data_IF_545005942666
#
_entry.id   IF_545005942666
#
_cell.length_a   1.000
_cell.length_b   1.000
_cell.length_c   1.000
_cell.angle_alpha   90.00
_cell.angle_beta   90.00
_cell.angle_gamma   90.00
#
_symmetry.space_group_name_H-M   'P 1'
#
loop_
_entity.id
_entity.type
_entity.pdbx_description
1 polymer ?
#
# COMPACT_ATOMS: atom_id res chain seq x y z
N UNK A 1 17.62 -5.01 -32.62
CA UNK A 1 18.06 -4.95 -31.51
C UNK A 1 16.96 -4.18 -30.52
N UNK A 2 16.84 -4.64 -29.32
CA UNK A 2 15.53 -4.02 -28.55
C UNK A 2 16.69 -3.13 -27.33
N UNK A 3 15.57 -1.76 -27.62
CA UNK A 3 16.05 -0.90 -26.92
C UNK A 3 15.88 -1.16 -25.64
N UNK A 4 16.23 -1.77 -24.90
CA UNK A 4 16.11 -2.14 -23.20
C UNK A 4 15.53 -0.33 -23.00
N UNK A 5 14.34 -0.43 -22.44
CA UNK A 5 14.03 1.12 -22.07
C UNK A 5 14.13 1.04 -20.78
N UNK A 6 15.33 1.93 -20.79
CA UNK A 6 15.97 2.35 -19.37
C UNK A 6 14.52 3.10 -18.37
N UNK A 7 14.38 2.22 -17.43
CA UNK A 7 13.30 2.63 -16.33
C UNK A 7 14.03 3.48 -15.49
N UNK A 8 13.63 4.93 -15.36
CA UNK A 8 14.26 5.58 -14.52
C UNK A 8 13.75 5.46 -12.99
N UNK A 9 13.62 4.91 -12.09
CA UNK A 9 12.90 5.40 -11.07
C UNK A 9 13.09 6.62 -10.06
N UNK A 10 12.04 7.42 -10.03
CA UNK A 10 11.89 8.86 -9.80
C UNK A 10 11.43 8.99 -7.86
N UNK A 11 11.13 8.07 -7.72
CA UNK A 11 11.16 7.85 -5.89
C UNK A 11 10.38 6.55 -5.62
N UNK A 12 10.24 6.33 -4.49
CA UNK A 12 9.75 4.85 -3.60
C UNK A 12 9.39 5.53 -2.08
N UNK A 13 7.99 4.66 -2.16
CA UNK A 13 7.17 5.01 -0.88
C UNK A 13 7.49 3.61 -0.70
N UNK A 14 7.91 3.76 1.03
CA UNK A 14 7.72 3.01 1.83
C UNK A 14 6.63 2.32 2.18
N UNK A 15 6.39 0.86 2.32
CA UNK A 15 4.76 0.36 2.63
C UNK A 15 5.34 -0.97 3.73
N UNK A 16 4.61 -0.36 4.32
CA UNK A 16 4.69 -1.54 5.88
C UNK A 16 3.27 -2.50 5.38
N UNK A 17 3.42 -3.99 5.78
CA UNK A 17 2.35 -4.74 5.96
C UNK A 17 2.33 -5.56 6.99
N UNK A 18 1.60 -4.93 7.90
CA UNK A 18 1.42 -5.62 9.13
C UNK A 18 0.82 -7.10 9.17
N UNK A 19 0.68 -8.28 9.28
CA UNK A 19 0.32 -9.28 9.61
C UNK A 19 0.74 -9.88 10.32
N UNK A 20 -0.52 -10.42 11.39
CA UNK A 20 -0.48 -10.80 13.00
C UNK A 20 0.92 -10.03 14.01
N UNK A 21 1.74 -10.74 14.15
CA UNK A 21 2.87 -10.64 14.74
C UNK A 21 4.17 -10.10 13.84
N UNK A 22 4.41 -9.89 12.50
CA UNK A 22 5.29 -9.64 11.61
C UNK A 22 4.53 -8.50 10.81
N UNK A 23 6.19 -7.63 10.33
CA UNK A 23 5.92 -6.98 9.51
C UNK A 23 6.80 -6.17 8.16
N UNK A 24 6.60 -6.94 7.38
CA UNK A 24 7.44 -7.09 5.98
C UNK A 24 6.69 -6.02 5.16
N UNK A 25 8.43 -5.68 4.95
CA UNK A 25 9.11 -4.48 3.96
C UNK A 25 8.80 -4.40 2.27
N UNK A 26 7.98 -3.55 2.23
CA UNK A 26 7.68 -3.54 0.37
C UNK A 26 7.84 -2.12 0.29
N UNK A 27 8.46 -1.61 -1.22
CA UNK A 27 8.56 -0.39 -1.79
C UNK A 27 7.63 -0.41 -2.94
N UNK A 28 6.76 1.05 -2.85
CA UNK A 28 6.44 1.61 -4.01
C UNK A 28 6.74 2.28 -4.83
N UNK A 29 7.05 1.92 -5.83
CA UNK A 29 8.17 2.68 -6.70
C UNK A 29 7.38 3.44 -7.49
N UNK A 30 8.11 4.60 -7.88
CA UNK A 30 7.31 5.42 -9.06
C UNK A 30 8.38 5.70 -9.83
N UNK A 31 7.74 5.80 -11.14
CA UNK A 31 8.68 6.12 -12.52
C UNK A 31 8.42 7.48 -13.29
N UNK A 32 9.61 7.77 -13.86
CA UNK A 32 9.30 9.09 -14.95
C UNK A 32 9.05 8.76 -15.86
N UNK A 33 7.80 8.70 -16.79
CA UNK A 33 8.45 8.83 -18.31
C UNK A 33 8.64 10.17 -19.05
N UNK A 34 9.51 10.15 -19.33
CA UNK A 34 10.45 11.18 -19.80
C UNK A 34 9.76 12.01 -21.61
N UNK A 35 9.25 10.80 -22.15
CA UNK A 35 8.25 11.32 -23.42
C UNK A 35 6.94 12.11 -22.86
N UNK A 36 6.29 11.39 -22.00
CA UNK A 36 4.63 11.70 -21.45
C UNK A 36 5.31 12.97 -20.84
N UNK A 37 5.90 13.22 -19.96
CA UNK A 37 6.71 14.25 -19.02
C UNK A 37 5.64 14.07 -17.79
N UNK A 38 5.10 12.42 -17.63
CA UNK A 38 4.45 11.84 -16.26
C UNK A 38 4.61 11.02 -15.56
N UNK A 39 4.22 11.09 -14.14
CA UNK A 39 4.57 9.64 -13.52
C UNK A 39 3.99 8.44 -13.08
N UNK A 40 4.53 7.30 -13.28
CA UNK A 40 3.83 5.87 -13.41
C UNK A 40 4.24 4.96 -12.02
N UNK A 41 3.35 4.29 -11.93
CA UNK A 41 4.04 3.05 -11.13
C UNK A 41 3.39 1.61 -11.88
N UNK A 42 4.27 0.48 -12.04
CA UNK A 42 4.20 -0.22 -12.93
C UNK A 42 3.24 -1.44 -11.61
N UNK A 43 2.23 -1.75 -11.62
CA UNK A 43 1.36 -2.27 -11.08
C UNK A 43 0.72 -3.89 -12.05
N UNK A 44 1.45 -5.01 -11.41
CA UNK A 44 0.98 -6.00 -11.74
C UNK A 44 1.83 -6.46 -12.88
N UNK A 45 2.92 -6.12 -13.38
CA UNK A 45 3.33 -5.68 -14.87
C UNK A 45 2.53 -4.84 -15.56
N UNK A 46 2.18 -4.09 -15.09
CA UNK A 46 1.14 -2.99 -16.03
C UNK A 46 1.48 -1.66 -15.16
N UNK A 47 2.41 -0.90 -16.86
CA UNK A 47 2.06 0.28 -16.66
C UNK A 47 1.04 1.36 -15.82
N UNK A 48 0.29 1.79 -14.86
CA UNK A 48 -0.51 2.39 -14.62
C UNK A 48 0.32 4.02 -14.16
N UNK A 49 -0.23 5.17 -14.84
CA UNK A 49 -0.13 6.85 -14.68
C UNK A 49 -0.76 6.87 -13.45
N UNK A 50 0.26 7.90 -12.45
CA UNK A 50 -0.34 8.38 -11.29
C UNK A 50 -1.82 9.14 -11.36
N UNK A 51 -2.27 9.48 -12.81
CA UNK A 51 -3.73 10.38 -12.56
C UNK A 51 -4.87 9.45 -13.16
N UNK A 52 -4.64 8.36 -13.35
CA UNK A 52 -5.48 6.51 -13.15
C UNK A 52 -5.17 5.57 -11.99
N UNK A 53 -4.29 5.97 -11.38
CA UNK A 53 -4.00 5.20 -10.36
C UNK A 53 -4.44 5.52 -8.81
N UNK A 54 -5.51 4.92 -8.70
CA UNK A 54 -6.48 4.69 -7.31
C UNK A 54 -5.30 4.34 -6.30
N UNK A 55 -5.94 3.91 -5.28
CA UNK A 55 -5.73 3.11 -3.56
C UNK A 55 -6.33 1.98 -3.94
N UNK A 56 -7.24 1.58 -4.18
CA UNK A 56 -8.00 0.41 -4.64
C UNK A 56 -6.88 -0.60 -5.50
N UNK A 57 -5.73 0.15 -6.41
CA UNK A 57 -5.10 -0.87 -7.17
C UNK A 57 -3.85 -0.59 -6.55
N UNK A 58 -3.50 0.06 -5.75
CA UNK A 58 -2.63 -0.66 -4.68
C UNK A 58 -2.60 -1.28 -3.73
N UNK A 59 -3.90 -1.06 -3.00
CA UNK A 59 -4.27 -2.36 -2.32
C UNK A 59 -4.24 -3.85 -3.05
N UNK A 60 -4.64 -3.80 -4.17
CA UNK A 60 -4.89 -4.98 -4.60
C UNK A 60 -3.53 -6.10 -5.43
N UNK A 61 -2.47 -4.97 -5.51
CA UNK A 61 -1.27 -4.77 -5.79
C UNK A 61 -0.39 -5.70 -4.56
N UNK A 62 -0.49 -5.31 -3.33
CA UNK A 62 -0.63 -5.72 -1.53
C UNK A 62 -0.78 -7.07 -1.69
N UNK A 63 -2.46 -7.00 -1.90
CA UNK A 63 -3.14 -8.47 -1.60
C UNK A 63 -2.60 -9.46 -2.33
N UNK A 64 -2.24 -8.92 -4.07
CA UNK A 64 -1.85 -10.46 -4.69
C UNK A 64 0.26 -10.48 -4.58
N UNK A 65 0.39 -9.86 -3.67
CA UNK A 65 2.26 -10.30 -3.47
C UNK A 65 1.61 -11.27 -2.43
N UNK A 66 0.94 -10.79 -1.19
CA UNK A 66 1.27 -11.61 -0.09
C UNK A 66 -0.06 -12.40 -0.23
N UNK A 67 -0.94 -13.00 -1.18
CA UNK A 67 -1.74 -14.34 -0.96
C UNK A 67 -3.00 -13.71 -0.53
N UNK A 68 -3.29 -12.59 -0.42
CA UNK A 68 -4.91 -12.67 0.17
C UNK A 68 -6.30 -13.19 -0.62
N UNK A 69 -6.97 -13.31 0.16
CA UNK A 69 -7.76 -13.64 -0.66
C UNK A 69 -8.97 -12.79 -0.48
N UNK A 70 -9.95 -12.58 -2.10
CA UNK A 70 -10.68 -11.63 -2.13
C UNK A 70 -11.87 -11.49 -0.67
N UNK A 71 -12.20 -12.35 -0.40
CA UNK A 71 -13.56 -12.16 0.98
C UNK A 71 -12.25 -10.93 1.58
N UNK A 72 -10.92 -11.00 2.23
CA UNK A 72 -10.35 -10.22 3.39
C UNK A 72 -9.68 -9.11 2.40
N UNK A 73 -10.05 -8.78 1.35
CA UNK A 73 -8.99 -7.76 0.32
C UNK A 73 -10.28 -6.55 0.62
N UNK A 74 -11.37 -6.58 0.01
CA UNK A 74 -12.43 -5.83 0.68
C UNK A 74 -12.49 -4.84 2.44
N UNK A 75 -11.69 -5.62 2.78
CA UNK A 75 -11.94 -4.90 4.42
C UNK A 75 -10.24 -4.16 4.43
N UNK A 76 -9.84 -4.59 3.66
CA UNK A 76 -7.84 -4.16 3.86
C UNK A 76 -8.14 -2.35 3.67
N UNK A 77 -7.62 -1.63 4.59
CA UNK A 77 -7.34 -0.36 4.77
C UNK A 77 -6.02 0.14 4.18
N UNK A 78 -5.36 0.91 3.80
CA UNK A 78 -4.37 1.77 3.65
C UNK A 78 -4.06 2.99 4.51
N UNK A 79 -3.05 3.19 4.71
CA UNK A 79 -2.99 4.16 5.49
C UNK A 79 -1.56 5.52 5.54
N UNK A 80 -1.69 6.23 4.94
CA UNK A 80 -0.35 7.44 5.26
C UNK A 80 -0.06 7.43 6.20
N UNK A 81 1.26 7.16 6.74
CA UNK A 81 1.78 7.90 8.16
C UNK A 81 2.96 8.46 7.79
N UNK A 82 3.28 9.89 8.65
CA UNK A 82 4.55 10.75 8.21
C UNK A 82 6.01 10.76 8.96
N UNK A 83 7.14 10.64 8.61
CA UNK A 83 8.09 10.08 10.05
C UNK A 83 8.46 8.56 10.43
N UNK A 84 7.45 7.65 9.98
CA UNK A 84 7.37 6.39 10.43
C UNK A 84 8.19 5.59 10.04
N UNK A 85 9.38 5.03 10.62
CA UNK A 85 10.51 3.88 10.27
C UNK A 85 9.83 2.05 11.03
N UNK A 86 10.27 1.17 10.22
CA UNK A 86 10.42 0.10 10.77
C UNK A 86 10.62 -0.30 12.43
N UNK A 87 11.21 0.16 12.57
CA UNK A 87 12.14 0.52 14.26
C UNK A 87 10.30 0.65 14.86
N UNK A 88 9.89 2.05 14.97
CA UNK A 88 8.90 2.43 15.80
C UNK A 88 7.63 1.61 15.61
N UNK A 89 7.43 1.10 14.31
CA UNK A 89 6.58 -0.18 14.40
C UNK A 89 6.75 -1.29 15.25
N UNK A 90 7.69 -1.48 15.35
CA UNK A 90 8.26 -3.19 16.30
C UNK A 90 8.25 -2.64 17.64
N UNK A 91 8.82 -0.93 18.04
CA UNK A 91 8.83 -1.11 19.72
C UNK A 91 7.51 -0.47 19.76
N UNK A 92 6.48 0.01 19.43
CA UNK A 92 5.12 0.84 19.73
C UNK A 92 4.16 -0.71 19.47
N UNK A 93 4.50 -1.80 18.98
CA UNK A 93 3.55 -3.08 18.82
C UNK A 93 2.77 -2.47 17.68
N UNK A 94 3.00 -1.70 17.17
CA UNK A 94 1.62 -1.33 16.06
C UNK A 94 0.89 -2.90 15.29
N UNK A 95 -0.49 -2.99 15.06
CA UNK A 95 -0.89 -4.25 15.03
C UNK A 95 -2.34 -3.89 14.40
N UNK A 96 -2.63 -2.56 15.11
CA UNK A 96 -3.93 -2.67 15.54
C UNK A 96 -4.07 -1.12 14.33
N UNK A 97 -5.84 -0.37 13.88
CA UNK A 97 -6.14 0.38 13.37
C UNK A 97 -5.89 1.68 14.29
N UNK A 98 -6.22 1.33 15.75
CA UNK A 98 -6.01 2.65 16.96
C UNK A 98 -4.76 2.42 16.84
N UNK A 99 -3.42 1.43 16.79
CA UNK A 99 -2.14 1.69 16.65
C UNK A 99 -1.87 2.78 15.62
N UNK A 100 -2.21 2.62 14.57
CA UNK A 100 -2.31 3.38 13.21
C UNK A 100 -2.34 5.03 13.34
N UNK A 101 -3.80 5.07 14.23
CA UNK A 101 -4.32 6.34 14.61
C UNK A 101 -3.58 7.21 15.50
N UNK A 102 -2.74 6.41 16.49
CA UNK A 102 -1.71 7.08 17.35
C UNK A 102 -0.49 7.42 17.05
N UNK A 103 -0.47 6.73 15.65
CA UNK A 103 0.47 7.67 14.36
C UNK A 103 0.44 8.87 13.58
N UNK A 104 -0.90 9.23 13.70
CA UNK A 104 -1.67 10.09 13.44
C UNK A 104 -1.60 9.28 11.86
N UNK A 105 -2.13 8.43 11.76
CA UNK A 105 -2.26 7.80 10.29
C UNK A 105 -3.69 8.39 9.68
N UNK A 106 -3.28 8.74 8.22
CA UNK A 106 -4.34 8.90 7.57
C UNK A 106 -5.00 8.20 6.33
N UNK A 107 -6.40 7.55 7.03
CA UNK A 107 -6.57 6.56 6.28
C UNK A 107 -7.14 6.93 4.44
N UNK A 108 -6.47 6.20 3.59
CA UNK A 108 -6.79 6.03 2.34
C UNK A 108 -8.00 5.48 1.72
N UNK A 109 -8.67 6.41 1.15
CA UNK A 109 -10.14 6.10 0.22
C UNK A 109 -9.94 5.21 -0.90
N UNK A 110 -10.24 3.94 -1.42
CA UNK A 110 -10.15 3.20 -2.15
C UNK A 110 -10.58 3.86 -3.58
N UNK A 111 -11.35 4.48 -3.70
CA UNK A 111 -11.95 5.51 -5.17
C UNK A 111 -11.13 6.56 -5.22
N UNK A 112 -10.21 6.87 -4.19
CA UNK A 112 -9.25 7.99 -4.29
C UNK A 112 -8.01 8.13 -5.20
N UNK A 113 -7.39 8.89 -6.27
CA UNK A 113 -6.25 8.93 -6.36
C UNK A 113 -4.83 8.46 -5.34
N UNK A 114 -3.98 7.62 -5.77
CA UNK A 114 -2.87 7.74 -4.99
C UNK A 114 -2.51 8.79 -4.68
N UNK A 115 -1.98 9.59 -5.99
CA UNK A 115 -1.30 11.15 -6.00
C UNK A 115 -2.18 12.14 -4.90
N UNK A 116 -3.72 11.72 -4.64
CA UNK A 116 -4.28 12.98 -3.49
C UNK A 116 -3.65 12.66 -2.12
N UNK A 117 -3.41 12.02 -1.94
CA UNK A 117 -2.55 11.49 -0.70
C UNK A 117 -0.88 11.97 -0.56
N UNK A 118 -0.28 12.19 -1.82
CA UNK A 118 1.16 12.11 -1.79
C UNK A 118 2.08 13.81 -2.47
N UNK A 119 0.46 14.18 -2.45
CA UNK A 119 1.03 15.80 -3.82
C UNK A 119 1.90 16.55 -3.48
N UNK A 120 1.90 16.65 -2.13
CA UNK A 120 3.35 17.40 -1.36
C UNK A 120 4.74 16.75 -1.67
N UNK A 121 4.70 15.76 -1.48
CA UNK A 121 6.05 14.71 -2.02
C UNK A 121 6.19 14.66 -3.06
N UNK A 122 5.05 14.98 -4.49
CA UNK A 122 5.37 14.49 -5.63
C UNK A 122 5.90 16.15 -6.34
N UNK A 123 5.26 16.70 -5.78
CA UNK A 123 5.65 18.27 -6.17
C UNK A 123 7.23 18.78 -5.70
N UNK A 124 7.68 18.27 -4.43
CA UNK A 124 8.78 18.17 -3.83
C UNK A 124 9.88 17.68 -5.01
N UNK A 125 9.25 16.81 -5.73
CA UNK A 125 10.17 15.65 -6.30
C UNK A 125 10.21 16.43 -7.78
N UNK A 126 9.32 17.17 -8.00
CA UNK A 126 9.67 18.49 -9.25
C UNK A 126 10.49 19.47 -8.96
N UNK A 127 10.67 19.87 -7.23
CA UNK A 127 11.54 21.10 -7.33
C UNK A 127 13.47 20.21 -6.94
N UNK A 128 13.43 19.30 -6.23
CA UNK A 128 14.46 18.59 -6.04
C UNK A 128 14.49 16.92 -6.54
N UNK A 129 15.21 16.18 -7.20
CA UNK A 129 15.31 15.11 -7.85
C UNK A 129 15.51 14.01 -7.01
N UNK A 130 16.79 14.67 -5.60
CA UNK A 130 17.14 14.14 -4.65
C UNK A 130 16.12 13.86 -3.49
N UNK A 131 15.28 14.31 -3.06
CA UNK A 131 14.43 14.15 -2.80
C UNK A 131 13.69 12.97 -1.86
N UNK A 132 13.90 12.59 -0.62
CA UNK A 132 13.21 11.28 -0.42
C UNK A 132 11.90 11.56 0.44
N UNK A 133 10.87 11.07 0.52
CA UNK A 133 9.54 10.78 0.97
C UNK A 133 9.97 10.64 2.19
N UNK A 134 9.39 11.30 2.95
CA UNK A 134 9.36 10.84 4.63
C UNK A 134 7.91 10.19 4.89
N UNK A 135 7.36 10.31 4.24
CA UNK A 135 5.63 9.66 4.28
C UNK A 135 6.08 8.31 4.23
N UNK A 136 5.24 6.95 4.51
CA UNK A 136 4.72 5.64 4.45
C UNK A 136 4.10 5.06 4.79
N UNK A 137 3.30 4.54 4.06
CA UNK A 137 2.03 3.78 3.93
C UNK A 137 2.18 2.39 5.04
N UNK A 138 1.38 1.94 5.84
CA UNK A 138 0.55 1.21 6.48
C UNK A 138 -0.35 0.29 5.96
N UNK A 139 -0.52 -1.37 5.82
CA UNK A 139 -1.78 -2.14 6.10
C UNK A 139 -1.96 -3.52 6.90
N UNK A 140 -2.85 -3.44 7.17
CA UNK A 140 -3.03 -4.64 7.80
C UNK A 140 -4.05 -5.86 8.04
N UNK A 141 -3.29 -6.57 7.62
CA UNK A 141 -3.73 -7.82 6.92
C UNK A 141 -4.12 -8.53 8.59
N UNK A 142 -5.75 -8.77 8.61
CA UNK A 142 -6.34 -9.33 9.38
C UNK A 142 -5.63 -11.11 9.66
N UNK A 143 -6.09 -11.45 10.58
CA UNK A 143 -5.80 -13.09 10.33
C UNK A 143 -7.10 -13.63 10.59
N UNK A 144 -7.32 -15.05 9.30
CA UNK A 144 -8.43 -15.54 9.23
C UNK A 144 -9.02 -16.17 10.80
N UNK A 145 -8.34 -15.55 12.17
CA UNK A 145 -8.88 -16.16 13.74
C UNK A 145 -9.64 -14.61 13.83
N UNK A 146 -9.29 -13.87 13.54
CA UNK A 146 -9.70 -12.54 13.96
C UNK A 146 -11.35 -12.32 13.34
N UNK A 147 -11.75 -13.23 12.39
CA UNK A 147 -13.18 -13.45 11.80
C UNK A 147 -13.60 -14.62 12.22
N UNK A 148 -13.99 -15.05 13.19
CA UNK A 148 -15.17 -16.29 13.52
C UNK A 148 -15.93 -16.41 12.59
N UNK A 149 -15.52 -17.47 11.93
CA UNK A 149 -16.63 -17.86 10.48
C UNK A 149 -18.38 -17.80 11.11
N UNK A 150 -18.75 -17.26 10.14
CA UNK A 150 -20.08 -17.09 10.28
C UNK A 150 -20.50 -17.80 9.18
N UNK A 151 -20.90 -19.29 9.86
CA UNK A 151 -21.58 -20.30 9.06
C UNK A 151 -20.69 -21.69 8.65
N UNK A 152 -21.00 -22.38 9.69
CA UNK A 152 -21.22 -23.97 8.91
C UNK A 152 -22.55 -24.61 10.15
N UNK A 153 -23.51 -23.85 10.10
CA UNK A 153 -24.80 -24.30 10.60
C UNK A 153 -25.63 -25.68 9.21
N UNK A 154 -24.81 -27.05 9.40
CA UNK A 154 -25.30 -27.77 8.76
C UNK A 154 -25.01 -28.89 9.33
N UNK A 155 -25.13 -29.34 10.47
CA UNK A 155 -24.95 -30.68 11.23
C UNK A 155 -26.49 -31.23 12.56
N UNK A 156 -27.34 -31.42 11.67
CA UNK A 156 -28.65 -31.46 12.22
C UNK A 156 -29.92 -31.93 11.02
N UNK A 157 -29.89 -32.30 10.06
CA UNK A 157 -30.99 -33.02 9.45
C UNK A 157 -29.88 -34.50 9.67
N UNK A 158 -30.25 -35.43 10.41
CA UNK A 158 -30.07 -36.93 10.33
C UNK A 158 -31.84 -37.15 9.98
N UNK A 159 -32.07 -37.81 9.21
CA UNK A 159 -33.06 -38.94 8.89
C UNK A 159 -34.63 -38.98 9.73
#
# INVERSE_FOLDING_TARGET
MSRCIQKTMETSFKLYVLQSNSCYFLTFNIYKDDKAKKRYADIDNTRTYLNKLYVEHLRDHVCRIRGVGDSDKDNLKLWKVIGVKSKDIKEQNISTEEDVQKLEGKEMELDELFSTYFQDELDKLDDDEDYIPESSIITIIPNASDFPNKKTKLEGLMF
#
